data_IF_681172202767
#
_entry.id   IF_681172202767
#
_cell.length_a   1.000
_cell.length_b   1.000
_cell.length_c   1.000
_cell.angle_alpha   90.00
_cell.angle_beta   90.00
_cell.angle_gamma   90.00
#
_symmetry.space_group_name_H-M   'P 1'
#
loop_
_entity.id
_entity.type
_entity.pdbx_description
1 polymer ?
#
# COMPACT_ATOMS: atom_id res chain seq x y z
N UNK A 1 53.07 -39.95 28.42
CA UNK A 1 52.50 -38.39 28.62
C UNK A 1 51.94 -37.38 27.52
N UNK A 2 51.32 -38.40 26.47
CA UNK A 2 50.59 -37.69 25.55
C UNK A 2 49.27 -38.08 24.96
N UNK A 3 48.26 -38.72 26.06
CA UNK A 3 46.89 -38.33 26.22
C UNK A 3 46.67 -37.13 26.85
N UNK A 4 47.19 -36.66 27.48
CA UNK A 4 46.50 -35.33 28.28
C UNK A 4 46.06 -34.29 28.15
N UNK A 5 46.96 -33.74 26.74
CA UNK A 5 47.26 -32.35 25.84
C UNK A 5 46.08 -33.15 24.86
N UNK A 6 45.37 -33.85 24.54
CA UNK A 6 44.63 -34.72 23.20
C UNK A 6 43.27 -34.11 23.79
N UNK A 7 42.72 -34.45 25.17
CA UNK A 7 41.54 -33.90 25.74
C UNK A 7 41.37 -32.54 26.27
N UNK A 8 42.63 -32.32 26.35
CA UNK A 8 42.12 -30.30 26.24
C UNK A 8 41.51 -29.37 25.23
N UNK A 9 42.97 -30.28 23.82
CA UNK A 9 42.14 -29.56 23.08
C UNK A 9 41.07 -30.16 22.23
N UNK A 10 40.47 -31.46 22.45
CA UNK A 10 38.95 -31.45 22.38
C UNK A 10 38.31 -30.56 23.21
N UNK A 11 38.13 -30.75 24.42
CA UNK A 11 37.49 -29.81 24.93
C UNK A 11 37.40 -28.08 25.00
N UNK A 12 38.17 -27.83 24.53
CA UNK A 12 38.51 -26.23 24.42
C UNK A 12 37.78 -26.16 23.19
N UNK A 13 37.94 -26.78 21.96
CA UNK A 13 37.16 -27.00 20.37
C UNK A 13 35.72 -27.08 20.68
N UNK A 14 34.86 -28.09 21.74
CA UNK A 14 33.71 -28.02 21.99
C UNK A 14 33.25 -26.97 22.73
N UNK A 15 34.01 -25.95 23.35
CA UNK A 15 33.38 -24.95 24.27
C UNK A 15 33.37 -23.50 23.36
N UNK A 16 34.52 -23.62 22.15
CA UNK A 16 34.33 -22.74 21.09
C UNK A 16 32.98 -22.81 20.25
N UNK A 17 32.89 -24.16 19.71
CA UNK A 17 31.53 -23.97 19.15
C UNK A 17 30.19 -24.38 19.93
N UNK A 18 30.30 -24.61 21.00
CA UNK A 18 28.86 -24.31 21.94
C UNK A 18 28.81 -22.52 22.00
N UNK A 19 30.07 -21.98 22.18
CA UNK A 19 29.69 -20.44 22.29
C UNK A 19 29.41 -19.99 20.98
N UNK A 20 29.73 -20.31 19.87
CA UNK A 20 29.57 -19.92 18.67
C UNK A 20 27.91 -20.11 18.20
N UNK A 21 27.47 -21.40 18.79
CA UNK A 21 26.13 -21.07 18.71
C UNK A 21 25.15 -20.87 19.31
N UNK A 22 25.29 -20.88 20.99
CA UNK A 22 24.91 -19.39 21.34
C UNK A 22 24.89 -18.57 21.10
N UNK A 23 26.73 -17.91 20.64
CA UNK A 23 26.49 -16.55 19.66
C UNK A 23 24.91 -16.44 18.86
N UNK A 24 25.01 -17.21 18.00
CA UNK A 24 24.52 -17.35 16.61
C UNK A 24 22.71 -17.39 17.12
N UNK A 25 22.39 -18.09 17.92
CA UNK A 25 20.99 -18.15 18.79
C UNK A 25 20.75 -16.93 19.46
N UNK A 26 21.57 -16.66 19.83
CA UNK A 26 21.02 -15.50 20.78
C UNK A 26 21.04 -13.95 20.25
N UNK A 27 21.86 -13.93 18.82
CA UNK A 27 21.96 -13.02 17.94
C UNK A 27 20.38 -12.47 17.83
N UNK A 28 20.16 -11.29 18.26
CA UNK A 28 19.12 -10.60 17.43
C UNK A 28 18.85 -10.40 15.99
N UNK A 29 17.69 -10.89 15.60
CA UNK A 29 18.21 -10.50 14.29
C UNK A 29 18.15 -8.64 14.09
N UNK A 30 18.94 -8.34 13.18
CA UNK A 30 19.63 -6.91 13.21
C UNK A 30 17.97 -6.20 12.89
N UNK A 31 17.48 -5.45 13.65
CA UNK A 31 15.99 -4.98 12.70
C UNK A 31 16.17 -4.75 11.49
N UNK A 32 15.08 -5.27 10.63
CA UNK A 32 15.33 -4.49 9.28
C UNK A 32 14.96 -3.56 9.03
N UNK A 33 15.96 -2.31 8.27
CA UNK A 33 15.34 -0.97 8.06
C UNK A 33 14.42 -0.53 7.66
N UNK A 34 13.84 0.40 8.27
CA UNK A 34 12.16 1.04 8.16
C UNK A 34 12.12 1.35 6.01
N UNK A 35 11.30 0.47 5.81
CA UNK A 35 11.09 0.84 4.38
C UNK A 35 11.28 2.29 3.83
N UNK A 36 11.69 2.46 3.00
CA UNK A 36 11.68 4.34 2.27
C UNK A 36 10.24 3.79 1.31
N UNK A 37 9.48 4.72 1.68
CA UNK A 37 7.86 4.58 1.15
C UNK A 37 8.09 5.47 -0.21
N UNK A 38 7.12 4.99 -1.25
CA UNK A 38 7.42 5.50 -2.47
C UNK A 38 5.76 4.97 -3.26
N UNK A 39 5.28 5.50 -3.98
CA UNK A 39 4.40 5.37 -5.05
C UNK A 39 4.42 4.04 -5.47
N UNK A 40 5.30 3.32 -5.70
CA UNK A 40 5.77 2.18 -6.53
C UNK A 40 5.77 1.25 -4.77
N UNK A 41 5.94 1.05 -3.88
CA UNK A 41 5.74 0.16 -2.55
C UNK A 41 4.48 0.49 -1.78
N UNK A 42 4.22 1.73 -1.74
CA UNK A 42 2.84 2.24 -0.71
C UNK A 42 1.62 1.47 -1.18
N UNK A 43 1.29 0.60 -1.87
CA UNK A 43 0.21 0.08 -2.27
C UNK A 43 0.70 -1.27 -2.43
N UNK A 44 -0.40 -2.23 -1.97
CA UNK A 44 -0.27 -3.52 -2.78
C UNK A 44 -1.90 -3.91 -3.23
N UNK A 45 -2.29 -4.94 -3.94
CA UNK A 45 -3.50 -5.44 -4.49
C UNK A 45 -3.82 -5.37 -3.49
N UNK A 46 -5.06 -5.74 -3.23
CA UNK A 46 -6.21 -6.21 -2.32
C UNK A 46 -7.33 -7.03 -3.05
N UNK A 47 -8.30 -7.57 -2.15
CA UNK A 47 -9.56 -7.80 -2.84
C UNK A 47 -10.66 -6.74 -2.47
N UNK A 48 -11.57 -6.38 -2.91
CA UNK A 48 -12.77 -5.28 -2.32
C UNK A 48 -13.36 -6.00 -0.90
N UNK A 49 -13.62 -4.30 -0.36
CA UNK A 49 -14.46 -4.61 0.74
C UNK A 49 -15.71 -4.08 0.67
N UNK A 50 -16.33 -4.42 1.27
CA UNK A 50 -18.27 -4.01 1.17
C UNK A 50 -17.68 -2.85 2.07
N UNK A 51 -17.94 -1.68 1.37
CA UNK A 51 -18.16 0.28 1.56
C UNK A 51 -19.60 0.62 1.41
N UNK A 52 -19.62 1.36 2.57
CA UNK A 52 -21.37 1.96 2.36
C UNK A 52 -20.88 3.27 2.50
N UNK A 53 -21.58 4.25 1.62
CA UNK A 53 -21.66 6.06 1.61
C UNK A 53 -22.78 6.27 2.02
N UNK A 54 -22.90 7.19 2.91
CA UNK A 54 -23.93 7.81 3.30
C UNK A 54 -24.12 9.00 2.80
N UNK A 55 -23.39 9.50 2.23
CA UNK A 55 -23.49 11.30 1.32
C UNK A 55 -24.27 10.93 0.14
N UNK A 56 -24.57 12.35 -0.32
CA UNK A 56 -25.13 12.32 -1.80
C UNK A 56 -24.70 11.90 -3.24
N UNK A 57 -25.14 11.29 -3.91
CA UNK A 57 -24.62 11.26 -5.41
C UNK A 57 -24.12 12.51 -6.58
N UNK A 58 -24.61 13.47 -6.03
CA UNK A 58 -24.52 14.61 -6.81
C UNK A 58 -22.67 15.48 -6.28
N UNK A 59 -22.57 15.29 -4.40
CA UNK A 59 -21.31 15.49 -4.06
C UNK A 59 -20.22 14.46 -4.72
N UNK A 60 -20.63 13.44 -4.68
CA UNK A 60 -19.59 12.62 -5.63
C UNK A 60 -19.28 13.06 -6.52
N UNK A 61 -20.58 12.78 -7.68
CA UNK A 61 -20.31 13.41 -9.02
C UNK A 61 -19.17 14.68 -9.10
N UNK A 62 -19.44 15.78 -8.66
CA UNK A 62 -19.11 17.06 -8.41
C UNK A 62 -17.12 16.45 -7.93
N UNK A 63 -16.78 16.18 -7.22
CA UNK A 63 -15.49 15.75 -6.87
C UNK A 63 -14.74 15.11 -8.13
N UNK A 64 -15.71 13.76 -8.32
CA UNK A 64 -15.05 12.92 -9.27
C UNK A 64 -14.68 14.39 -10.77
N UNK A 65 -16.00 15.24 -10.69
CA UNK A 65 -15.82 15.96 -12.33
C UNK A 65 -14.56 16.97 -11.45
N UNK A 66 -13.87 17.18 -10.70
CA UNK A 66 -12.58 18.32 -10.02
C UNK A 66 -11.69 17.16 -10.77
N UNK A 67 -11.72 16.13 -9.87
CA UNK A 67 -10.20 15.15 -10.44
C UNK A 67 -10.24 14.95 -11.90
N UNK A 68 -11.34 14.81 -12.72
CA UNK A 68 -11.42 14.25 -14.39
C UNK A 68 -10.55 15.82 -14.96
N UNK A 69 -10.88 16.95 -14.32
CA UNK A 69 -10.05 18.21 -14.61
C UNK A 69 -8.58 18.27 -14.60
N UNK A 70 -8.25 17.78 -13.34
CA UNK A 70 -7.10 17.72 -12.93
C UNK A 70 -6.08 16.66 -14.02
N UNK A 71 -6.77 15.71 -14.36
CA UNK A 71 -5.95 14.42 -15.51
C UNK A 71 -5.99 15.14 -17.02
N UNK A 72 -6.99 15.71 -17.21
CA UNK A 72 -7.28 16.05 -18.84
C UNK A 72 -6.51 17.15 -19.01
N UNK A 73 -6.42 17.61 -17.70
CA UNK A 73 -4.81 18.78 -18.37
C UNK A 73 -3.63 18.65 -17.94
N UNK A 74 -3.36 17.54 -17.85
CA UNK A 74 -2.13 16.74 -17.95
C UNK A 74 -1.35 16.10 -19.47
N UNK A 75 0.00 15.71 -19.74
CA UNK A 75 -0.12 15.13 -20.70
C UNK A 75 -1.05 13.75 -20.47
N UNK A 76 -1.40 12.98 -21.65
CA UNK A 76 -2.37 11.76 -21.84
C UNK A 76 -1.36 10.43 -21.35
N UNK A 77 0.03 11.19 -21.83
CA UNK A 77 0.82 10.06 -21.66
C UNK A 77 1.52 9.77 -19.81
N UNK A 78 1.41 11.08 -19.58
CA UNK A 78 1.90 10.95 -18.07
C UNK A 78 1.51 9.79 -17.19
N UNK A 79 2.91 8.96 -16.76
CA UNK A 79 2.37 7.80 -15.95
C UNK A 79 2.59 7.82 -14.37
N UNK A 80 1.47 7.38 -13.93
CA UNK A 80 1.19 7.26 -12.10
C UNK A 80 1.48 5.98 -11.67
N UNK A 81 2.26 5.47 -11.00
CA UNK A 81 2.11 4.65 -9.88
C UNK A 81 1.28 4.38 -8.73
N UNK A 82 0.49 2.99 -8.53
CA UNK A 82 -0.38 2.64 -7.87
C UNK A 82 0.47 1.27 -7.12
N UNK A 83 1.30 1.37 -6.37
CA UNK A 83 1.78 0.12 -6.26
C UNK A 83 3.11 -0.56 -7.26
N UNK A 84 2.87 -1.60 -7.13
CA UNK A 84 3.22 -2.57 -8.79
C UNK A 84 2.69 -1.91 -9.86
N UNK A 85 1.84 -1.73 -10.11
CA UNK A 85 0.98 -0.96 -11.37
C UNK A 85 1.04 0.23 -11.86
N UNK A 86 0.98 0.74 -12.76
CA UNK A 86 0.80 1.50 -13.56
C UNK A 86 0.06 2.04 -14.72
N UNK A 87 -0.19 3.43 -14.13
CA UNK A 87 -1.42 4.22 -15.20
C UNK A 87 -0.71 5.33 -15.84
N UNK A 88 -1.41 5.75 -17.15
CA UNK A 88 -1.82 7.17 -17.68
C UNK A 88 -2.34 8.21 -17.13
N UNK A 89 -2.32 9.14 -17.42
CA UNK A 89 -3.38 9.70 -17.17
C UNK A 89 -4.52 9.92 -18.44
N UNK A 90 -4.40 9.58 -19.09
CA UNK A 90 -5.34 9.10 -19.73
C UNK A 90 -6.44 8.05 -19.26
N UNK A 91 -5.90 6.80 -18.79
CA UNK A 91 -6.53 5.36 -17.95
C UNK A 91 -7.30 6.27 -16.74
N UNK A 92 -6.64 6.89 -16.06
CA UNK A 92 -7.54 7.73 -14.97
C UNK A 92 -8.38 8.51 -15.54
N UNK A 93 -8.32 9.25 -16.54
CA UNK A 93 -9.80 10.10 -16.87
C UNK A 93 -10.67 9.34 -17.46
N UNK A 94 -9.93 8.39 -18.19
CA UNK A 94 -11.48 7.81 -18.57
C UNK A 94 -12.25 6.76 -17.56
N UNK A 95 -11.62 6.24 -17.12
CA UNK A 95 -11.66 5.24 -15.47
C UNK A 95 -12.90 6.25 -14.42
N UNK A 96 -12.39 7.45 -13.87
CA UNK A 96 -13.26 8.63 -13.45
C UNK A 96 -14.35 8.94 -13.95
N UNK A 97 -14.54 9.23 -15.92
CA UNK A 97 -15.59 9.24 -16.85
C UNK A 97 -16.19 8.55 -16.52
N UNK A 98 -15.70 7.06 -16.64
CA UNK A 98 -16.95 6.12 -16.59
C UNK A 98 -17.53 5.92 -15.03
N UNK A 99 -17.00 6.54 -14.33
CA UNK A 99 -16.95 6.06 -12.41
C UNK A 99 -18.38 7.34 -12.83
N UNK A 100 -18.35 8.54 -13.40
CA UNK A 100 -19.13 9.50 -13.07
C UNK A 100 -20.69 8.86 -13.87
N UNK A 101 -20.69 8.54 -14.72
CA UNK A 101 -21.46 8.34 -15.96
C UNK A 101 -22.18 6.74 -15.19
N UNK A 102 -21.30 6.13 -13.88
CA UNK A 102 -22.43 5.44 -13.39
C UNK A 102 -22.43 5.49 -12.54
N UNK A 103 -22.07 6.44 -11.41
CA UNK A 103 -22.62 6.89 -10.51
C UNK A 103 -23.88 7.79 -10.57
N UNK A 104 -24.16 8.43 -12.32
CA UNK A 104 -25.05 9.23 -12.67
C UNK A 104 -26.35 8.25 -12.94
N UNK A 105 -25.77 6.94 -13.82
CA UNK A 105 -27.43 6.13 -14.05
C UNK A 105 -27.57 5.52 -12.67
N UNK A 106 -26.90 4.74 -11.82
CA UNK A 106 -27.35 3.80 -10.33
C UNK A 106 -27.63 4.66 -9.14
N UNK A 107 -27.11 6.16 -9.43
CA UNK A 107 -26.94 6.50 -7.67
C UNK A 107 -26.22 5.77 -7.00
N UNK A 108 -25.96 6.56 -5.54
CA UNK A 108 -24.81 5.55 -5.09
C UNK A 108 -26.17 4.36 -4.10
N UNK A 109 -25.61 2.67 -5.18
CA UNK A 109 -26.72 1.74 -4.65
C UNK A 109 -25.51 0.61 -4.71
N UNK A 110 -26.18 -0.24 -4.14
CA UNK A 110 -25.59 -1.68 -4.21
C UNK A 110 -25.04 -2.10 -5.60
N UNK A 111 -25.96 -1.95 -6.45
CA UNK A 111 -25.65 -2.08 -8.43
C UNK A 111 -24.52 -1.55 -8.35
N UNK A 112 -23.84 0.04 -8.09
CA UNK A 112 -22.85 0.90 -8.16
C UNK A 112 -21.56 -0.01 -7.92
N UNK A 113 -21.93 -0.27 -6.43
CA UNK A 113 -20.96 -1.35 -5.74
C UNK A 113 -20.61 -2.43 -6.35
N UNK A 114 -21.32 -3.30 -6.97
CA UNK A 114 -21.37 -4.18 -7.52
C UNK A 114 -20.25 -3.72 -8.67
N UNK A 115 -20.95 -2.76 -9.78
CA UNK A 115 -20.35 -2.67 -10.94
C UNK A 115 -18.74 -2.24 -10.75
N UNK A 116 -18.77 -1.38 -9.31
CA UNK A 116 -17.05 -1.05 -8.93
C UNK A 116 -16.42 -2.54 -8.60
N UNK A 117 -16.58 -3.14 -8.08
CA UNK A 117 -16.18 -4.26 -7.56
C UNK A 117 -15.65 -5.44 -9.01
N UNK A 118 -16.79 -5.18 -9.58
CA UNK A 118 -16.27 -5.78 -10.80
C UNK A 118 -14.91 -5.38 -12.18
N UNK A 119 -15.07 -3.87 -12.13
CA UNK A 119 -14.83 -3.01 -13.27
C UNK A 119 -13.37 -2.18 -12.54
N UNK A 120 -13.14 -2.40 -11.13
CA UNK A 120 -11.87 -1.55 -10.99
C UNK A 120 -11.36 -2.42 -10.12
N UNK A 121 -9.59 -1.87 -10.20
CA UNK A 121 -8.57 -2.67 -9.30
C UNK A 121 -8.64 -2.06 -7.62
N UNK A 122 -8.58 -2.94 -6.81
CA UNK A 122 -8.38 -2.62 -5.40
C UNK A 122 -6.97 -2.59 -5.03
N UNK A 123 -6.39 -1.54 -4.17
CA UNK A 123 -5.04 -1.48 -3.53
C UNK A 123 -5.75 -1.45 -1.89
N UNK A 124 -5.06 -1.60 -1.37
CA UNK A 124 -4.65 -1.64 0.16
C UNK A 124 -3.20 -0.72 0.66
N UNK A 125 -3.52 -0.06 1.57
CA UNK A 125 -1.61 0.26 1.80
C UNK A 125 -0.85 -0.60 2.63
N UNK A 126 0.47 -1.01 2.40
CA UNK A 126 0.94 -1.45 2.81
C UNK A 126 1.61 -0.47 4.08
N UNK A 127 1.78 -0.13 4.42
CA UNK A 127 1.54 0.56 6.15
C UNK A 127 0.05 0.16 6.59
N UNK A 128 0.93 -0.72 8.02
CA UNK A 128 -0.30 -1.15 8.98
C UNK A 128 0.56 -0.74 10.50
N UNK A 129 0.08 0.06 11.37
CA UNK A 129 -1.47 0.89 11.39
C UNK A 129 -1.26 2.22 10.26
N UNK A 130 -2.47 2.67 9.61
CA UNK A 130 -2.29 3.89 8.55
C UNK A 130 -2.89 4.86 10.08
N UNK A 131 -2.11 6.05 9.91
CA UNK A 131 -2.76 7.27 10.74
C UNK A 131 -3.49 8.58 9.57
N UNK A 132 -4.82 8.81 10.28
CA UNK A 132 -5.61 9.56 9.02
C UNK A 132 -5.54 11.02 9.92
N UNK A 133 -5.44 11.81 9.12
CA UNK A 133 -5.36 12.81 9.80
C UNK A 133 -6.39 13.73 9.15
N UNK A 134 -6.59 15.23 9.49
CA UNK A 134 -7.74 16.37 8.82
C UNK A 134 -7.14 17.87 8.72
N UNK A 135 -7.41 18.32 7.13
CA UNK A 135 -6.64 19.58 7.26
C UNK A 135 -8.53 20.20 6.77
N UNK A 136 -7.84 21.99 7.01
CA UNK A 136 -9.06 22.47 6.67
C UNK A 136 -8.72 23.91 6.14
N UNK A 137 -9.44 24.63 5.23
CA UNK A 137 -9.01 25.91 4.17
C UNK A 137 -9.23 27.31 5.87
N UNK A 138 -8.71 27.51 6.41
CA UNK A 138 -9.09 28.76 7.35
C UNK A 138 -9.26 29.99 6.66
N UNK A 139 -10.58 30.35 7.29
CA UNK A 139 -11.48 31.37 6.72
C UNK A 139 -11.34 33.06 7.65
N UNK A 140 -10.19 33.85 7.29
CA UNK A 140 -9.47 34.54 7.81
C UNK A 140 -10.71 36.07 7.97
N UNK A 141 -10.86 36.49 9.08
CA UNK A 141 -11.58 37.95 8.57
C UNK A 141 -10.56 39.06 9.23
#
# INVERSE_FOLDING_TARGET
MSTHRSRTVVIAALILMATAIIYVYFRKPIPEAEPIWSAHNALLPAEPLRFEDDQDSASLISALRSSLTYYKRLSPQQSFSFGGAQFTAKDLAEALEDLSNKVMELGISTALSDYIYDNYLFFRSAINPVLFTGYYLPLLK
#
